data_IF_827834609952
#
_entry.id   IF_827834609952
#
_cell.length_a   1.000
_cell.length_b   1.000
_cell.length_c   1.000
_cell.angle_alpha   90.00
_cell.angle_beta   90.00
_cell.angle_gamma   90.00
#
_symmetry.space_group_name_H-M   'P 1'
#
loop_
_entity.id
_entity.type
_entity.pdbx_description
1 polymer ?
#
# COMPACT_ATOMS: atom_id res chain seq x y z
N UNK A 1 12.12 -14.34 13.61
CA UNK A 1 11.62 -15.92 14.12
C UNK A 1 11.08 -17.19 13.55
N UNK A 2 9.68 -16.83 12.84
CA UNK A 2 9.51 -18.06 11.76
C UNK A 2 10.53 -17.96 10.63
N UNK A 3 11.25 -17.05 10.02
CA UNK A 3 12.00 -17.66 8.89
C UNK A 3 13.53 -18.14 9.53
N UNK A 4 14.06 -17.89 10.77
CA UNK A 4 14.74 -18.60 11.42
C UNK A 4 14.58 -19.98 11.90
N UNK A 5 13.29 -20.27 12.33
CA UNK A 5 12.51 -21.82 12.44
C UNK A 5 12.64 -22.23 11.56
N UNK A 6 12.08 -21.99 10.30
CA UNK A 6 11.64 -22.88 9.23
C UNK A 6 12.96 -23.14 8.91
N UNK A 7 14.21 -22.29 8.33
CA UNK A 7 15.26 -22.61 8.35
C UNK A 7 16.36 -24.07 9.30
N UNK A 8 16.18 -23.32 10.84
CA UNK A 8 16.52 -24.27 11.58
C UNK A 8 15.93 -25.97 11.35
N UNK A 9 14.62 -26.33 10.71
CA UNK A 9 14.28 -27.38 10.80
C UNK A 9 14.29 -27.88 9.28
N UNK A 10 14.62 -27.44 8.34
CA UNK A 10 15.18 -27.48 7.25
C UNK A 10 16.45 -28.49 7.32
N UNK A 11 17.30 -27.69 8.12
CA UNK A 11 18.72 -28.72 8.20
C UNK A 11 18.75 -29.86 9.63
N UNK A 12 17.94 -30.14 10.36
CA UNK A 12 17.42 -30.41 11.88
C UNK A 12 18.19 -32.05 11.46
N UNK A 13 18.80 -32.34 9.89
CA UNK A 13 19.27 -34.38 9.76
C UNK A 13 20.55 -33.76 9.50
N UNK A 14 20.82 -32.55 9.60
CA UNK A 14 22.61 -31.89 9.27
C UNK A 14 23.49 -32.36 10.72
N UNK A 15 24.62 -31.94 10.78
CA UNK A 15 25.91 -31.66 11.11
C UNK A 15 25.82 -30.33 11.84
N UNK A 16 25.24 -29.58 11.21
CA UNK A 16 25.37 -27.71 10.66
C UNK A 16 24.65 -27.04 11.82
N UNK A 17 25.39 -26.09 12.79
CA UNK A 17 25.59 -26.19 13.81
C UNK A 17 25.10 -24.32 13.53
N UNK A 18 24.12 -24.07 14.28
CA UNK A 18 23.70 -22.48 14.31
C UNK A 18 24.79 -21.83 15.91
N UNK A 19 24.88 -21.07 15.36
CA UNK A 19 25.71 -20.06 16.54
C UNK A 19 25.77 -18.30 16.49
N UNK A 20 24.88 -18.18 17.67
CA UNK A 20 24.97 -16.87 17.87
C UNK A 20 25.77 -16.31 17.84
N UNK A 21 25.73 -15.15 16.89
CA UNK A 21 26.54 -14.19 17.01
C UNK A 21 25.96 -12.58 16.45
N UNK A 22 27.01 -11.19 17.23
CA UNK A 22 26.70 -10.00 16.73
C UNK A 22 26.56 -9.69 15.49
N UNK A 23 26.06 -8.72 14.84
CA UNK A 23 25.62 -8.20 13.49
C UNK A 23 27.16 -7.81 13.46
N UNK A 24 27.37 -8.81 12.01
CA UNK A 24 28.40 -8.54 11.16
C UNK A 24 28.72 -7.28 10.79
N UNK A 25 27.58 -6.74 10.47
CA UNK A 25 27.35 -5.18 9.27
C UNK A 25 27.68 -4.03 10.23
N UNK A 26 27.15 -4.07 11.27
CA UNK A 26 27.39 -3.29 12.54
C UNK A 26 28.74 -3.06 12.75
N UNK A 27 29.61 -4.28 12.62
CA UNK A 27 31.21 -3.67 12.59
C UNK A 27 31.38 -3.65 11.66
N UNK A 28 31.05 -3.90 10.72
CA UNK A 28 31.71 -3.48 9.04
C UNK A 28 31.43 -1.89 8.48
N UNK A 29 29.95 -1.71 8.96
CA UNK A 29 29.86 -0.09 8.46
C UNK A 29 30.22 0.88 9.54
N UNK A 30 31.14 1.16 9.39
CA UNK A 30 31.84 2.53 10.48
C UNK A 30 31.32 3.58 9.96
N UNK A 31 30.69 3.69 8.84
CA UNK A 31 30.05 5.01 8.40
C UNK A 31 28.86 5.06 8.51
N UNK A 32 28.31 4.22 9.62
CA UNK A 32 26.50 3.66 9.58
C UNK A 32 26.17 5.58 9.64
N UNK A 33 24.97 5.82 9.09
CA UNK A 33 24.44 7.44 9.46
C UNK A 33 23.54 6.93 10.87
N UNK A 34 23.64 8.36 11.39
CA UNK A 34 22.99 8.20 12.81
C UNK A 34 21.40 7.90 12.27
N UNK A 35 20.67 6.67 12.76
CA UNK A 35 18.93 7.31 13.46
C UNK A 35 18.44 8.17 13.01
N UNK A 36 18.01 9.06 12.36
CA UNK A 36 17.10 9.96 12.07
C UNK A 36 15.51 9.85 12.81
N UNK A 37 15.87 10.20 14.55
CA UNK A 37 14.04 10.29 14.99
C UNK A 37 13.45 11.27 14.73
N UNK A 38 12.68 11.28 14.16
CA UNK A 38 11.47 12.33 13.76
C UNK A 38 10.80 12.78 14.99
N UNK A 39 9.93 13.68 14.74
CA UNK A 39 8.92 13.98 16.18
C UNK A 39 7.46 13.21 16.14
N UNK A 40 7.38 12.75 17.32
CA UNK A 40 6.07 12.14 17.12
C UNK A 40 5.13 12.97 17.38
N UNK A 41 4.04 12.72 16.22
CA UNK A 41 3.10 13.66 16.37
C UNK A 41 1.40 12.79 16.42
N UNK A 42 0.43 13.43 17.37
CA UNK A 42 -0.91 12.93 17.43
C UNK A 42 -1.40 12.52 15.79
N UNK A 43 -2.14 12.01 15.79
CA UNK A 43 -3.10 11.52 14.76
C UNK A 43 -4.31 11.42 15.14
N UNK A 44 -4.79 12.73 14.48
CA UNK A 44 -6.22 13.02 14.97
C UNK A 44 -8.00 12.31 14.93
N UNK A 45 -8.41 11.96 15.46
CA UNK A 45 -9.44 10.99 15.52
C UNK A 45 -10.62 11.58 14.44
N UNK A 46 -10.54 12.79 14.06
CA UNK A 46 -11.17 13.20 12.88
C UNK A 46 -11.06 12.45 11.48
N UNK A 47 -9.79 11.83 11.52
CA UNK A 47 -8.81 11.05 10.55
C UNK A 47 -8.96 9.75 10.64
N UNK A 48 -8.90 9.12 12.28
CA UNK A 48 -8.66 7.80 12.65
C UNK A 48 -10.22 7.14 12.80
N UNK A 49 -10.97 7.71 13.03
CA UNK A 49 -12.31 7.31 13.68
C UNK A 49 -12.78 6.85 15.09
N UNK A 50 -11.45 5.85 14.83
CA UNK A 50 -11.21 5.46 16.52
C UNK A 50 -10.18 6.28 17.52
N UNK A 51 -11.14 6.06 18.29
CA UNK A 51 -8.95 6.74 19.50
C UNK A 51 -8.66 5.50 20.21
N UNK A 52 -7.51 5.82 21.03
CA UNK A 52 -6.86 4.86 20.80
C UNK A 52 -7.13 4.01 22.04
N UNK A 53 -8.06 4.76 23.09
CA UNK A 53 -9.00 3.99 23.75
C UNK A 53 -10.03 2.74 23.55
N UNK A 54 -10.65 2.70 22.31
CA UNK A 54 -11.06 2.69 21.39
C UNK A 54 -10.52 1.27 21.05
N UNK A 55 -9.62 1.74 20.70
CA UNK A 55 -8.52 0.45 19.91
C UNK A 55 -7.71 -0.26 20.91
N UNK A 56 -7.74 -0.29 22.22
CA UNK A 56 -7.24 -0.63 23.59
C UNK A 56 -7.75 -1.38 23.95
N UNK A 57 -9.39 -1.46 23.75
CA UNK A 57 -10.50 -2.22 24.16
C UNK A 57 -10.45 -3.59 23.07
N UNK A 58 -10.63 -3.18 21.98
CA UNK A 58 -10.76 -4.35 21.11
C UNK A 58 -9.33 -5.37 21.11
N UNK A 59 -7.65 -4.73 21.90
CA UNK A 59 -7.09 -5.93 21.93
C UNK A 59 -6.77 -6.29 22.74
N UNK A 60 -7.18 -6.08 24.06
CA UNK A 60 -7.45 -6.56 25.64
C UNK A 60 -8.56 -7.56 25.20
N UNK A 61 -9.91 -7.58 24.61
CA UNK A 61 -9.88 -8.34 24.36
C UNK A 61 -9.74 -10.02 23.61
N UNK A 62 -8.71 -9.53 22.90
CA UNK A 62 -7.88 -10.44 21.88
C UNK A 62 -7.18 -11.32 22.95
N UNK A 63 -6.35 -10.64 23.97
CA UNK A 63 -5.64 -11.32 24.66
C UNK A 63 -6.53 -11.84 25.97
N UNK A 64 -7.28 -11.51 26.51
CA UNK A 64 -8.20 -12.28 27.32
C UNK A 64 -8.80 -13.29 26.36
N UNK A 65 -9.53 -13.36 25.16
CA UNK A 65 -9.55 -14.55 24.76
C UNK A 65 -8.80 -15.33 24.76
N UNK A 66 -7.16 -15.08 24.52
CA UNK A 66 -6.17 -16.28 24.39
C UNK A 66 -5.86 -16.36 25.82
N UNK A 67 -6.35 -16.23 26.77
CA UNK A 67 -5.85 -16.77 28.10
C UNK A 67 -4.55 -16.29 28.40
N UNK A 68 -4.09 -15.24 27.81
CA UNK A 68 -2.87 -14.47 28.23
C UNK A 68 -2.63 -12.90 29.06
N UNK A 69 -1.68 -12.75 29.35
CA UNK A 69 -0.93 -11.24 30.27
C UNK A 69 -1.06 -10.04 29.64
N UNK A 70 -0.29 -10.24 28.75
CA UNK A 70 0.19 -8.70 27.46
C UNK A 70 0.14 -9.54 26.33
N UNK A 71 0.49 -8.53 25.12
CA UNK A 71 0.62 -8.77 23.61
C UNK A 71 1.58 -7.80 23.58
N UNK A 72 3.20 -8.36 23.04
CA UNK A 72 3.96 -7.48 22.09
C UNK A 72 3.83 -7.02 21.03
N UNK A 73 3.84 -5.97 20.35
CA UNK A 73 3.55 -5.44 19.08
C UNK A 73 4.96 -5.18 18.47
N UNK A 74 5.36 -5.95 17.53
CA UNK A 74 6.79 -5.75 17.01
C UNK A 74 6.57 -5.07 15.68
N UNK A 75 5.57 -4.62 15.28
CA UNK A 75 5.19 -3.91 13.86
C UNK A 75 5.61 -2.40 14.11
N UNK A 76 5.82 -1.57 13.79
CA UNK A 76 5.85 0.29 13.68
C UNK A 76 4.39 0.21 13.42
N UNK A 77 4.05 -0.07 12.11
CA UNK A 77 2.67 0.42 11.78
C UNK A 77 1.81 0.33 13.10
N UNK A 78 1.52 -1.33 13.11
CA UNK A 78 0.38 -1.69 14.52
C UNK A 78 0.63 -0.58 15.63
N UNK A 79 1.92 -0.18 15.89
CA UNK A 79 1.81 0.39 16.96
C UNK A 79 1.49 2.07 17.02
N UNK A 80 1.69 2.60 15.99
CA UNK A 80 1.55 3.90 15.17
C UNK A 80 -0.53 3.68 14.90
N UNK A 81 -0.86 2.56 14.41
CA UNK A 81 -2.45 2.38 14.47
C UNK A 81 -2.87 2.37 15.83
N UNK A 82 -2.34 1.52 16.27
CA UNK A 82 -3.13 1.20 17.89
C UNK A 82 -2.72 2.71 18.51
N UNK A 83 -1.70 3.23 18.45
CA UNK A 83 -1.89 4.56 19.35
C UNK A 83 -2.42 5.88 19.19
N UNK A 84 -2.73 6.00 17.35
CA UNK A 84 -3.01 7.02 17.03
C UNK A 84 -1.37 8.04 17.01
N UNK A 85 -0.87 7.67 16.68
CA UNK A 85 0.39 8.36 16.66
C UNK A 85 1.19 8.34 15.57
N UNK A 86 1.67 9.19 14.87
CA UNK A 86 2.80 9.29 13.47
C UNK A 86 4.27 9.57 13.64
N UNK A 87 4.90 9.90 12.87
CA UNK A 87 6.22 9.94 12.46
C UNK A 87 6.79 9.84 11.19
N UNK A 88 7.96 10.99 11.21
CA UNK A 88 8.86 10.61 9.55
C UNK A 88 9.75 9.88 9.51
N UNK A 89 9.78 8.73 10.42
CA UNK A 89 11.15 8.06 10.49
C UNK A 89 11.67 7.03 9.48
N UNK A 90 11.12 7.22 8.60
CA UNK A 90 11.09 6.14 6.97
C UNK A 90 10.56 7.27 6.19
N UNK A 91 11.05 7.34 4.92
CA UNK A 91 10.43 7.75 3.67
C UNK A 91 9.61 7.33 3.16
N UNK A 92 8.65 8.23 2.84
CA UNK A 92 7.15 7.52 2.25
C UNK A 92 6.40 7.15 3.55
N UNK A 93 6.47 6.44 4.50
CA UNK A 93 5.73 6.01 5.35
C UNK A 93 5.50 6.84 6.76
N UNK A 94 4.65 7.07 6.97
CA UNK A 94 4.42 8.18 8.25
C UNK A 94 4.60 7.67 9.57
N UNK A 95 5.40 6.67 9.87
CA UNK A 95 5.59 5.96 11.55
C UNK A 95 7.00 6.38 12.10
N UNK A 96 6.51 5.98 13.53
CA UNK A 96 7.60 5.77 14.22
C UNK A 96 8.20 4.60 14.78
N UNK A 97 9.29 4.27 14.30
CA UNK A 97 10.08 3.54 14.62
C UNK A 97 10.30 2.84 16.24
N UNK A 98 9.09 2.00 16.95
CA UNK A 98 8.75 2.02 17.69
C UNK A 98 8.35 0.36 17.75
N UNK A 99 8.83 -0.26 19.28
CA UNK A 99 8.14 -1.72 19.39
C UNK A 99 6.81 -1.02 20.87
N UNK A 100 5.94 -1.73 21.15
CA UNK A 100 5.19 -1.54 22.13
C UNK A 100 4.39 -2.99 22.88
N UNK A 101 3.64 -2.48 23.95
CA UNK A 101 3.43 -3.80 24.73
C UNK A 101 2.40 -3.50 25.47
N UNK A 102 1.23 -4.25 25.38
CA UNK A 102 -0.18 -3.69 26.12
C UNK A 102 -0.39 -4.97 26.78
N UNK A 103 -0.53 -4.81 28.13
CA UNK A 103 -1.39 -5.69 29.23
C UNK A 103 -2.45 -6.26 29.24
N UNK A 104 -3.11 -6.75 29.83
CA UNK A 104 -4.37 -7.15 30.20
C UNK A 104 -5.19 -6.23 31.24
N UNK A 105 -4.45 -5.77 32.28
CA UNK A 105 -5.16 -4.71 32.72
C UNK A 105 -5.21 -2.90 32.32
N UNK A 106 -4.77 -3.07 30.64
CA UNK A 106 -4.52 -2.04 30.51
C UNK A 106 -3.62 -1.30 30.33
N UNK A 107 -2.85 -1.34 31.11
CA UNK A 107 -1.17 -0.74 31.17
C UNK A 107 -0.61 -0.79 29.34
N UNK A 108 0.12 0.14 28.82
CA UNK A 108 0.80 0.47 28.00
C UNK A 108 2.21 0.97 27.90
N UNK A 109 3.00 0.52 27.02
CA UNK A 109 4.11 0.84 26.94
C UNK A 109 4.85 0.46 26.10
N UNK A 110 5.69 1.91 25.22
CA UNK A 110 5.90 2.11 24.06
C UNK A 110 7.56 1.98 24.15
N UNK A 111 8.52 1.68 23.28
CA UNK A 111 9.97 1.44 23.65
C UNK A 111 10.19 2.13 22.15
N UNK A 112 10.86 3.18 22.50
CA UNK A 112 11.60 4.01 21.14
C UNK A 112 12.50 4.86 21.93
N UNK A 113 13.83 5.56 21.10
CA UNK A 113 14.25 5.98 21.14
C UNK A 113 14.14 7.86 20.79
N UNK A 114 13.27 8.12 20.70
CA UNK A 114 13.04 10.02 20.25
C UNK A 114 12.63 10.55 21.53
N UNK A 115 13.08 11.91 21.57
CA UNK A 115 12.58 12.42 21.86
C UNK A 115 11.21 13.09 22.04
N UNK A 116 10.40 13.13 23.07
CA UNK A 116 9.08 13.38 22.73
C UNK A 116 8.78 14.52 22.99
N UNK A 117 7.66 15.19 22.76
CA UNK A 117 7.06 16.55 22.83
C UNK A 117 6.68 16.78 24.05
N UNK A 118 6.39 17.96 24.46
CA UNK A 118 5.45 18.40 26.03
C UNK A 118 4.06 18.17 25.13
N UNK A 119 3.49 18.07 24.02
CA UNK A 119 2.60 17.81 23.96
C UNK A 119 2.23 16.01 23.83
N UNK A 120 3.01 15.16 23.15
CA UNK A 120 3.10 14.08 23.24
C UNK A 120 3.22 13.22 24.75
N UNK A 121 4.42 13.93 25.65
CA UNK A 121 4.33 13.43 27.28
C UNK A 121 3.37 13.66 27.47
N UNK A 122 1.95 14.80 27.52
CA UNK A 122 0.74 14.97 28.03
C UNK A 122 -0.06 14.19 27.66
N UNK A 123 0.09 13.73 26.35
CA UNK A 123 -0.79 13.00 25.54
C UNK A 123 -0.66 10.85 25.96
N UNK A 124 0.17 10.60 26.62
CA UNK A 124 0.76 9.50 27.03
C UNK A 124 0.53 9.84 28.51
N UNK A 125 0.73 10.31 29.18
CA UNK A 125 0.32 10.92 30.46
C UNK A 125 -1.38 10.23 30.80
N UNK A 126 -1.69 10.94 30.01
CA UNK A 126 -3.75 11.46 30.16
C UNK A 126 -3.98 9.78 29.61
N UNK A 127 -3.11 9.03 29.21
CA UNK A 127 -3.50 7.58 28.06
C UNK A 127 -2.98 6.28 29.07
N UNK A 128 -2.12 6.48 30.36
CA UNK A 128 -1.50 5.46 30.80
C UNK A 128 -0.50 4.74 30.31
N UNK A 129 0.12 5.69 29.15
CA UNK A 129 1.36 4.88 28.47
C UNK A 129 2.70 5.18 28.58
N UNK A 130 3.55 4.15 29.00
CA UNK A 130 4.74 4.76 29.57
C UNK A 130 5.77 4.57 28.60
N UNK A 131 6.82 5.46 28.00
CA UNK A 131 7.59 5.70 26.94
C UNK A 131 8.89 5.44 27.70
N UNK A 132 9.31 3.92 27.08
CA UNK A 132 10.98 3.55 27.26
C UNK A 132 12.00 3.62 26.49
N UNK A 133 13.46 3.75 26.56
CA UNK A 133 14.16 3.19 25.39
C UNK A 133 13.92 2.04 25.07
N UNK A 134 14.64 1.85 23.88
CA UNK A 134 14.50 0.37 23.07
C UNK A 134 15.43 -0.56 24.07
N UNK A 135 16.61 0.06 24.48
CA UNK A 135 17.39 -0.62 24.99
C UNK A 135 16.73 -1.11 26.79
N UNK A 136 16.14 -0.98 26.86
CA UNK A 136 15.13 -1.46 28.31
C UNK A 136 14.24 -2.71 28.05
N UNK A 137 14.17 -2.93 26.66
CA UNK A 137 13.32 -4.14 26.84
C UNK A 137 13.52 -5.34 27.62
N UNK A 138 14.89 -5.66 27.48
CA UNK A 138 15.03 -6.65 28.34
C UNK A 138 14.65 -6.66 30.03
N UNK A 139 15.24 -5.35 30.50
CA UNK A 139 15.48 -5.01 31.67
C UNK A 139 14.06 -4.78 32.15
N UNK A 140 12.53 -5.15 31.28
CA UNK A 140 10.97 -4.25 31.56
C UNK A 140 10.71 -5.74 31.74
N UNK A 141 11.23 -6.91 30.46
CA UNK A 141 10.45 -7.77 30.84
C UNK A 141 10.87 -8.51 31.92
N UNK A 142 12.26 -8.63 32.50
CA UNK A 142 12.97 -9.44 33.47
C UNK A 142 12.22 -8.64 34.67
N UNK A 143 11.96 -7.49 34.50
CA UNK A 143 10.93 -7.13 36.07
C UNK A 143 9.39 -7.21 36.16
N UNK A 144 8.99 -7.28 35.24
CA UNK A 144 7.54 -7.45 34.72
C UNK A 144 7.41 -9.33 34.87
N UNK A 145 8.03 -10.07 34.71
CA UNK A 145 7.75 -11.36 34.60
C UNK A 145 5.99 -12.38 34.36
N UNK A 146 6.28 -11.94 33.01
CA UNK A 146 5.23 -12.23 32.62
C UNK A 146 4.34 -13.78 32.73
N UNK A 147 3.25 -14.13 33.10
CA UNK A 147 3.44 -15.41 32.63
C UNK A 147 3.43 -15.94 31.66
N UNK A 148 2.35 -15.37 30.61
CA UNK A 148 2.22 -15.44 29.33
C UNK A 148 1.62 -14.51 28.10
N UNK A 149 2.47 -14.13 27.89
CA UNK A 149 2.63 -12.95 26.51
C UNK A 149 2.72 -13.51 25.02
N UNK A 150 1.71 -12.89 24.00
CA UNK A 150 1.16 -13.08 22.50
C UNK A 150 2.32 -12.68 22.17
N UNK A 151 2.85 -12.74 21.04
CA UNK A 151 2.99 -12.66 20.16
C UNK A 151 3.30 -13.33 18.84
N UNK A 152 3.94 -12.48 17.83
CA UNK A 152 3.78 -12.86 16.11
C UNK A 152 5.20 -13.34 16.01
N UNK A 153 5.35 -14.87 15.81
CA UNK A 153 6.44 -15.38 15.25
C UNK A 153 7.22 -14.70 13.53
N UNK A 154 6.17 -14.08 12.97
CA UNK A 154 6.70 -14.00 11.45
C UNK A 154 6.88 -12.60 11.51
N UNK A 155 6.02 -11.42 12.43
CA UNK A 155 6.99 -10.08 12.63
C UNK A 155 8.19 -9.94 13.73
N UNK A 156 7.99 -10.61 14.55
CA UNK A 156 8.98 -10.50 16.35
C UNK A 156 10.62 -10.69 15.53
N UNK A 157 11.64 -10.04 15.83
CA UNK A 157 12.77 -10.01 15.09
C UNK A 157 13.63 -11.38 16.64
N UNK A 158 14.60 -12.12 15.82
CA UNK A 158 14.84 -13.08 16.75
C UNK A 158 15.39 -12.25 17.89
N UNK A 159 15.59 -11.71 18.35
CA UNK A 159 16.48 -11.24 19.69
C UNK A 159 15.58 -10.81 20.22
N UNK A 160 14.79 -9.97 20.05
CA UNK A 160 13.06 -9.90 20.83
C UNK A 160 12.53 -11.03 21.10
N UNK A 161 12.30 -11.74 20.78
CA UNK A 161 11.66 -13.43 20.89
C UNK A 161 12.41 -13.64 21.74
N UNK A 162 14.10 -14.16 21.77
CA UNK A 162 14.76 -14.82 22.94
C UNK A 162 14.71 -13.72 24.13
N UNK A 163 14.59 -12.47 24.28
CA UNK A 163 14.19 -11.96 25.33
C UNK A 163 12.73 -12.33 26.18
N UNK A 164 11.75 -12.66 25.74
CA UNK A 164 10.34 -12.95 26.02
C UNK A 164 10.36 -14.29 26.06
N UNK A 165 10.95 -15.66 25.58
CA UNK A 165 11.32 -16.73 25.60
C UNK A 165 11.67 -16.65 27.07
N UNK A 166 13.23 -16.23 27.53
CA UNK A 166 13.92 -15.76 28.61
C UNK A 166 13.17 -15.84 29.75
N UNK A 167 12.14 -14.74 29.62
CA UNK A 167 11.79 -13.76 30.88
C UNK A 167 9.92 -13.97 31.07
N UNK A 168 9.42 -14.64 29.91
CA UNK A 168 8.37 -15.20 29.89
C UNK A 168 7.71 -16.86 30.34
N UNK A 169 6.99 -17.11 31.21
CA UNK A 169 6.89 -18.72 31.69
C UNK A 169 6.06 -19.23 30.41
N UNK A 170 5.80 -18.35 29.94
CA UNK A 170 4.61 -19.29 28.43
C UNK A 170 4.30 -17.50 27.37
N UNK A 171 4.26 -18.43 26.72
CA UNK A 171 3.89 -17.84 25.50
C UNK A 171 2.84 -18.29 24.12
N UNK A 172 1.94 -17.52 23.52
CA UNK A 172 1.61 -17.37 21.93
C UNK A 172 1.64 -16.82 21.08
N UNK A 173 2.06 -17.86 19.62
CA UNK A 173 2.74 -17.56 18.61
C UNK A 173 1.03 -16.89 17.96
N UNK A 174 0.24 -16.21 17.80
CA UNK A 174 -0.79 -15.53 17.64
C UNK A 174 0.01 -14.38 16.17
N UNK A 175 -0.49 -14.60 14.91
CA UNK A 175 -0.54 -13.26 14.19
C UNK A 175 -1.19 -11.89 14.93
N UNK A 176 -0.67 -10.98 14.67
CA UNK A 176 -0.99 -9.39 15.57
C UNK A 176 -2.50 -9.17 15.07
N UNK A 177 -3.59 -9.21 16.23
CA UNK A 177 -4.63 -9.15 16.25
C UNK A 177 -4.85 -7.37 15.24
N UNK A 178 -3.84 -6.28 15.77
CA UNK A 178 -3.79 -5.16 15.00
C UNK A 178 -3.78 -5.24 13.72
N UNK A 179 -3.21 -6.00 13.07
CA UNK A 179 -2.89 -6.02 11.75
C UNK A 179 -4.23 -6.03 10.85
N UNK A 180 -5.03 -7.22 11.65
CA UNK A 180 -6.44 -7.24 11.16
C UNK A 180 -7.38 -6.16 11.47
N UNK A 181 -6.98 -5.59 12.31
CA UNK A 181 -7.90 -4.26 12.91
C UNK A 181 -7.24 -3.17 11.76
N UNK A 182 -6.50 -3.08 11.53
CA UNK A 182 -5.80 -1.84 10.90
C UNK A 182 -6.31 -2.26 9.23
N UNK A 183 -6.34 -3.31 8.77
CA UNK A 183 -6.24 -3.50 7.50
C UNK A 183 -8.29 -3.42 7.11
N UNK A 184 -9.26 -3.61 8.51
CA UNK A 184 -10.58 -3.12 8.09
C UNK A 184 -10.77 -2.00 8.53
N UNK A 185 -10.97 -1.07 7.64
CA UNK A 185 -10.97 0.33 7.47
C UNK A 185 -12.29 0.43 7.94
N UNK A 186 -12.69 1.67 8.98
CA UNK A 186 -14.53 2.08 9.57
C UNK A 186 -14.35 2.80 8.73
N UNK A 187 -15.80 3.23 8.83
CA UNK A 187 -16.04 4.48 7.71
C UNK A 187 -15.83 5.39 7.63
N UNK A 188 -15.20 6.50 8.66
CA UNK A 188 -14.21 7.59 8.52
C UNK A 188 -12.86 7.23 8.15
N UNK A 189 -11.94 6.12 8.31
CA UNK A 189 -11.41 6.35 7.25
C UNK A 189 -11.56 5.88 5.43
N UNK A 190 -12.54 5.10 5.49
CA UNK A 190 -13.09 4.70 3.90
C UNK A 190 -13.58 6.18 3.32
N UNK A 191 -14.12 6.86 4.32
CA UNK A 191 -14.65 7.83 3.72
C UNK A 191 -13.31 9.29 3.52
N UNK A 192 -12.47 9.00 4.48
CA UNK A 192 -10.89 9.26 4.33
C UNK A 192 -10.15 9.17 3.24
N UNK A 193 -10.16 7.57 3.00
CA UNK A 193 -9.92 7.22 1.48
C UNK A 193 -10.52 7.62 0.12
N UNK A 194 -11.82 7.89 -0.04
CA UNK A 194 -12.49 8.47 -0.81
C UNK A 194 -11.99 9.79 -0.93
N UNK A 195 -12.25 10.65 -0.12
CA UNK A 195 -11.49 11.87 -0.52
C UNK A 195 -10.17 11.94 -0.58
N UNK A 196 -8.79 11.00 -0.27
CA UNK A 196 -7.54 11.36 -0.83
C UNK A 196 -7.50 10.90 -2.19
N UNK A 197 -8.38 9.78 -2.83
CA UNK A 197 -8.43 10.23 -4.12
C UNK A 197 -8.86 10.99 -5.00
N UNK A 198 -10.11 11.77 -4.20
CA UNK A 198 -11.19 12.73 -4.80
C UNK A 198 -9.64 13.50 -5.64
N UNK A 199 -8.63 13.85 -4.09
CA UNK A 199 -7.87 15.26 -4.68
C UNK A 199 -6.45 14.78 -5.72
N UNK A 200 -5.85 13.50 -5.32
CA UNK A 200 -5.02 12.48 -5.96
C UNK A 200 -5.76 12.45 -7.71
N UNK A 201 -6.58 12.10 -8.05
CA UNK A 201 -7.13 12.38 -8.85
C UNK A 201 -7.08 13.56 -9.55
N UNK A 202 -7.71 14.58 -8.74
CA UNK A 202 -7.46 15.87 -9.50
C UNK A 202 -5.96 16.29 -10.01
N UNK A 203 -4.77 15.95 -9.37
CA UNK A 203 -3.06 16.08 -9.55
C UNK A 203 -3.05 15.23 -10.75
N UNK A 204 -3.28 14.47 -10.48
CA UNK A 204 -3.31 12.81 -11.20
C UNK A 204 -3.99 13.69 -13.02
N UNK A 205 -5.12 14.01 -12.90
CA UNK A 205 -5.92 14.55 -14.25
C UNK A 205 -4.91 15.75 -15.17
N UNK A 206 -4.88 16.53 -14.07
CA UNK A 206 -3.90 17.70 -14.41
C UNK A 206 -2.51 17.03 -15.04
N UNK A 207 -2.11 16.43 -14.41
CA UNK A 207 -1.03 15.74 -14.91
C UNK A 207 -0.79 15.02 -16.26
N UNK A 208 -1.97 14.28 -16.35
CA UNK A 208 -2.37 13.88 -17.76
C UNK A 208 -2.68 14.30 -18.85
N UNK A 209 -3.25 15.54 -18.62
CA UNK A 209 -3.67 17.07 -19.49
C UNK A 209 -2.51 17.43 -19.58
N UNK A 210 -1.48 17.94 -18.55
CA UNK A 210 -0.41 18.82 -19.16
C UNK A 210 0.58 17.46 -20.18
N UNK A 211 0.39 16.63 -19.55
CA UNK A 211 1.45 15.72 -20.69
C UNK A 211 1.12 15.18 -22.06
N UNK A 212 -0.36 15.34 -22.29
CA UNK A 212 -1.16 15.31 -23.65
C UNK A 212 -1.11 16.58 -24.72
N UNK A 213 -0.56 17.60 -23.94
CA UNK A 213 -0.31 19.16 -24.65
C UNK A 213 1.34 19.44 -24.83
N UNK A 214 2.33 18.00 -24.85
CA UNK A 214 3.08 18.04 -24.60
C UNK A 214 3.48 17.24 -26.42
N UNK A 215 4.92 17.76 -26.81
CA UNK A 215 5.46 17.00 -27.90
C UNK A 215 7.00 16.27 -27.52
N UNK A 216 7.26 15.45 -28.69
CA UNK A 216 8.94 14.75 -28.29
C UNK A 216 9.50 16.04 -28.67
N UNK A 217 9.58 16.91 -28.94
CA UNK A 217 9.85 18.04 -29.30
C UNK A 217 10.41 19.38 -27.72
N UNK A 218 9.55 18.72 -26.84
CA UNK A 218 9.47 19.59 -25.34
C UNK A 218 10.99 18.77 -24.73
N UNK A 219 11.56 17.77 -25.39
CA UNK A 219 12.48 16.76 -24.71
C UNK A 219 12.01 16.75 -23.16
N UNK A 220 11.30 16.19 -23.16
CA UNK A 220 10.90 15.75 -21.74
C UNK A 220 11.33 14.34 -21.00
N UNK A 221 12.02 13.93 -19.98
CA UNK A 221 12.75 12.82 -19.77
C UNK A 221 11.90 12.55 -18.51
N UNK A 222 12.27 11.29 -18.08
CA UNK A 222 11.58 10.26 -16.66
C UNK A 222 11.31 11.42 -15.29
N UNK A 223 12.63 11.98 -14.91
CA UNK A 223 12.83 12.71 -13.88
C UNK A 223 11.51 13.83 -13.91
N UNK A 224 11.56 14.66 -15.46
CA UNK A 224 10.33 15.85 -15.39
C UNK A 224 9.23 15.51 -15.04
N UNK A 225 8.80 14.10 -15.26
CA UNK A 225 7.65 13.30 -15.08
C UNK A 225 7.18 13.20 -13.87
N UNK A 226 7.80 12.64 -12.98
CA UNK A 226 8.10 12.87 -11.62
C UNK A 226 8.22 13.88 -10.64
N UNK A 227 9.02 15.38 -10.76
CA UNK A 227 8.45 16.33 -10.76
C UNK A 227 7.55 16.85 -10.96
N UNK A 228 7.15 16.81 -12.03
CA UNK A 228 5.08 17.38 -12.40
C UNK A 228 4.55 16.88 -11.75
N UNK A 229 4.48 15.67 -11.14
CA UNK A 229 3.38 15.21 -10.69
C UNK A 229 3.43 15.23 -9.19
N UNK A 230 4.69 15.40 -8.85
CA UNK A 230 4.98 15.58 -7.18
C UNK A 230 4.25 17.57 -7.55
N UNK A 231 4.75 18.02 -8.17
CA UNK A 231 4.75 19.79 -8.01
C UNK A 231 2.85 19.50 -7.75
N UNK A 232 1.99 18.79 -8.60
CA UNK A 232 0.66 18.77 -8.51
C UNK A 232 -0.37 18.57 -7.27
N UNK A 233 0.58 17.15 -6.64
CA UNK A 233 -0.13 16.49 -5.45
C UNK A 233 0.46 17.64 -4.07
N UNK A 234 1.44 18.58 -4.31
CA UNK A 234 1.69 19.34 -3.24
C UNK A 234 0.71 20.58 -3.19
N UNK A 235 -0.11 21.09 -4.19
CA UNK A 235 -1.42 21.26 -4.08
C UNK A 235 -2.35 21.23 -3.91
N UNK A 236 -2.50 20.16 -3.46
CA UNK A 236 -3.52 18.85 -3.23
C UNK A 236 -3.85 19.65 -1.26
N UNK A 237 -5.14 19.80 -0.65
CA UNK A 237 -5.31 19.59 0.75
C UNK A 237 -5.28 18.27 1.17
N UNK A 238 -4.27 18.53 2.35
CA UNK A 238 -4.18 17.21 3.41
C UNK A 238 -2.88 16.33 2.57
N UNK A 239 -2.28 17.05 1.48
CA UNK A 239 -1.11 16.60 1.31
C UNK A 239 0.12 16.25 1.96
N UNK A 240 0.60 15.35 2.52
CA UNK A 240 2.04 15.34 3.40
C UNK A 240 3.43 15.15 2.35
N UNK A 241 3.50 13.92 1.81
CA UNK A 241 4.07 13.43 1.04
C UNK A 241 3.55 12.20 0.19
N UNK A 242 4.50 12.00 -1.30
CA UNK A 242 4.47 10.88 -1.51
C UNK A 242 4.31 9.56 -0.76
N UNK A 243 3.42 8.86 -1.23
CA UNK A 243 3.22 6.99 -0.42
C UNK A 243 4.46 6.23 -0.67
N UNK A 244 5.11 6.80 -1.72
CA UNK A 244 6.97 5.91 -2.64
C UNK A 244 6.98 6.34 -3.26
N UNK A 245 8.49 6.51 -3.73
CA UNK A 245 9.20 6.99 -4.89
C UNK A 245 8.70 6.76 -5.98
N UNK A 246 7.91 7.46 -6.91
CA UNK A 246 7.38 7.53 -8.36
C UNK A 246 7.98 6.83 -9.28
N UNK A 247 7.57 5.35 -9.83
CA UNK A 247 7.58 4.89 -10.90
C UNK A 247 7.48 5.63 -12.21
N UNK A 248 8.60 6.30 -12.96
CA UNK A 248 7.95 6.91 -14.17
C UNK A 248 9.37 6.00 -15.57
N UNK A 249 8.29 4.61 -15.71
CA UNK A 249 9.68 4.73 -17.13
C UNK A 249 8.83 4.10 -18.46
N UNK A 250 9.99 5.00 -19.32
CA UNK A 250 9.37 5.21 -20.95
C UNK A 250 9.96 3.80 -20.93
N UNK A 251 9.31 3.51 -22.28
CA UNK A 251 9.88 2.30 -23.21
C UNK A 251 10.51 1.26 -22.88
N UNK A 252 11.74 0.58 -22.65
CA UNK A 252 12.11 -0.50 -21.95
C UNK A 252 12.11 0.04 -20.08
N UNK A 253 12.38 0.96 -19.67
CA UNK A 253 12.79 1.48 -18.25
C UNK A 253 11.07 1.23 -17.64
N UNK A 254 9.89 1.39 -18.66
CA UNK A 254 8.74 0.96 -18.05
C UNK A 254 8.59 -0.94 -18.13
N UNK A 255 9.13 -1.65 -18.40
CA UNK A 255 9.59 -3.28 -18.08
C UNK A 255 10.34 -3.42 -16.82
N UNK A 256 11.36 -2.64 -16.15
CA UNK A 256 11.17 -2.92 -14.85
C UNK A 256 10.18 -1.98 -13.80
N UNK A 257 9.74 -3.49 -13.03
CA UNK A 257 8.39 -3.30 -12.18
C UNK A 257 8.68 -2.29 -11.08
N UNK A 258 10.03 -2.10 -10.73
CA UNK A 258 10.05 -0.90 -9.40
C UNK A 258 11.40 -0.34 -10.32
N UNK A 259 11.08 0.60 -11.15
CA UNK A 259 12.25 1.15 -11.48
C UNK A 259 12.52 2.24 -11.40
N UNK A 260 13.69 3.46 -10.49
CA UNK A 260 13.81 4.72 -10.40
C UNK A 260 14.63 4.72 -11.34
N UNK A 261 13.71 5.78 -11.77
CA UNK A 261 14.69 7.67 -12.65
C UNK A 261 16.27 8.20 -11.61
N UNK A 262 17.25 8.18 -12.37
CA UNK A 262 17.88 8.86 -11.91
C UNK A 262 18.87 9.87 -12.75
N UNK A 263 19.49 10.28 -13.12
CA UNK A 263 20.31 11.59 -13.85
C UNK A 263 21.32 10.17 -14.94
N UNK A 264 21.36 9.15 -14.48
CA UNK A 264 22.42 8.31 -15.41
C UNK A 264 21.60 7.24 -16.24
N UNK A 265 20.50 7.00 -15.97
CA UNK A 265 19.63 6.13 -16.15
C UNK A 265 18.43 6.63 -17.00
N UNK A 266 17.83 7.73 -16.36
CA UNK A 266 16.61 8.22 -17.11
C UNK A 266 16.51 8.24 -18.65
N UNK A 267 15.63 8.44 -19.45
CA UNK A 267 15.55 8.34 -20.53
C UNK A 267 14.36 9.77 -21.04
N UNK A 268 15.00 10.23 -22.36
CA UNK A 268 13.85 10.92 -22.57
C UNK A 268 12.33 10.43 -23.27
N UNK A 269 11.57 10.83 -23.46
CA UNK A 269 9.77 10.84 -23.63
C UNK A 269 10.17 10.67 -25.32
N UNK A 270 9.60 9.38 -26.19
CA UNK A 270 9.88 9.50 -27.51
C UNK A 270 8.15 9.05 -27.84
N UNK A 271 8.44 9.37 -29.04
CA UNK A 271 6.92 9.28 -30.17
C UNK A 271 6.53 7.85 -30.22
N UNK A 272 5.45 7.80 -30.27
CA UNK A 272 5.13 5.86 -30.49
C UNK A 272 5.58 4.96 -29.36
N UNK A 273 6.52 5.76 -28.40
CA UNK A 273 6.65 4.62 -26.74
C UNK A 273 5.46 4.81 -25.68
N UNK A 274 5.55 3.71 -24.78
CA UNK A 274 4.75 3.87 -23.58
C UNK A 274 5.34 4.47 -22.34
N UNK A 275 4.53 5.40 -21.87
CA UNK A 275 4.82 5.80 -20.34
C UNK A 275 4.22 5.06 -19.22
N UNK A 276 4.79 3.97 -18.76
CA UNK A 276 3.88 3.83 -17.03
C UNK A 276 4.64 5.00 -16.20
N UNK A 277 3.61 5.12 -15.72
CA UNK A 277 3.60 6.15 -14.41
C UNK A 277 2.82 5.54 -13.01
N UNK A 278 3.61 5.37 -11.94
CA UNK A 278 3.20 4.61 -10.90
C UNK A 278 3.58 5.55 -9.70
N UNK A 279 2.53 5.70 -9.21
CA UNK A 279 2.88 6.77 -7.72
C UNK A 279 1.37 7.13 -7.05
N UNK A 280 1.66 7.40 -5.67
CA UNK A 280 0.59 7.68 -5.06
C UNK A 280 0.89 8.66 -3.91
N UNK A 281 0.44 9.41 -3.16
CA UNK A 281 0.19 10.29 -2.34
C UNK A 281 -0.16 10.21 -0.62
N UNK A 282 1.02 10.24 0.47
CA UNK A 282 -0.08 10.42 1.61
C UNK A 282 -0.95 11.59 1.80
N UNK A 283 -1.70 11.42 2.47
CA UNK A 283 -2.92 12.65 3.07
C UNK A 283 -3.17 12.52 4.40
N UNK A 284 -3.44 13.42 4.71
CA UNK A 284 -3.85 13.02 6.50
C UNK A 284 -5.01 12.26 6.47
N UNK A 285 -6.01 11.76 5.89
CA UNK A 285 -7.00 11.01 5.92
C UNK A 285 -6.71 9.71 4.76
N UNK A 286 -5.95 9.68 3.72
CA UNK A 286 -5.40 8.07 3.08
C UNK A 286 -4.63 8.22 2.93
N UNK A 287 -3.97 6.91 1.91
CA UNK A 287 -2.75 6.86 1.18
C UNK A 287 -3.41 6.58 -0.26
N UNK A 288 -2.82 6.79 -0.92
CA UNK A 288 -3.47 7.04 -2.82
C UNK A 288 -2.66 5.97 -3.24
N UNK A 289 -2.51 4.61 -4.18
CA UNK A 289 -1.67 3.97 -5.02
C UNK A 289 -2.46 4.45 -6.34
N UNK A 290 -1.80 4.86 -7.87
CA UNK A 290 -2.20 3.97 -8.59
C UNK A 290 -1.03 4.71 -10.32
N UNK A 291 -1.68 3.40 -10.60
CA UNK A 291 -0.72 3.09 -11.79
C UNK A 291 -1.04 3.68 -13.38
N UNK A 292 -0.94 4.21 -14.27
CA UNK A 292 -1.42 4.73 -15.64
C UNK A 292 -0.28 4.14 -16.82
N UNK A 293 -0.60 3.90 -17.81
CA UNK A 293 0.20 3.25 -18.68
C UNK A 293 -0.24 4.21 -19.85
N UNK A 294 0.79 4.85 -20.96
CA UNK A 294 0.09 6.10 -21.18
C UNK A 294 0.76 5.70 -22.96
N UNK A 295 -0.02 6.12 -23.98
CA UNK A 295 0.54 6.32 -24.68
C UNK A 295 1.58 7.66 -24.93
N UNK A 296 2.65 7.56 -25.69
CA UNK A 296 3.34 8.94 -25.67
C UNK A 296 3.15 9.21 -27.17
N UNK A 297 2.77 10.78 -27.38
CA UNK A 297 2.63 11.60 -29.01
C UNK A 297 1.89 10.97 -29.60
N UNK A 298 0.26 10.39 -29.39
CA UNK A 298 -0.28 9.16 -30.48
C UNK A 298 -0.45 10.16 -31.43
N UNK A 299 -0.14 11.29 -31.62
CA UNK A 299 -0.84 12.07 -32.87
C UNK A 299 0.65 12.20 -33.96
N UNK A 300 1.68 12.16 -32.85
CA UNK A 300 3.43 11.90 -33.84
C UNK A 300 3.04 10.75 -34.52
N UNK A 301 3.13 9.45 -33.88
CA UNK A 301 3.40 8.38 -34.07
C UNK A 301 2.88 7.47 -32.86
N UNK A 302 1.64 6.56 -33.74
CA UNK A 302 0.79 5.67 -33.16
C UNK A 302 1.35 4.44 -32.90
N UNK A 303 0.59 3.91 -31.21
CA UNK A 303 1.54 2.58 -31.17
C UNK A 303 0.63 1.61 -31.78
N UNK A 304 1.80 0.38 -31.92
CA UNK A 304 1.92 -0.66 -32.53
C UNK A 304 0.79 -1.56 -31.59
N UNK A 305 0.13 -2.47 -32.40
CA UNK A 305 -0.58 -3.23 -32.35
C UNK A 305 -0.40 -4.69 -31.21
N UNK A 306 0.68 -4.54 -31.25
CA UNK A 306 1.16 -5.61 -29.71
C UNK A 306 0.90 -4.85 -28.42
N UNK A 307 1.39 -3.62 -28.23
CA UNK A 307 1.82 -3.22 -27.20
C UNK A 307 0.04 -2.74 -26.71
N UNK A 308 -0.91 -2.45 -27.60
CA UNK A 308 -2.47 -2.59 -27.90
C UNK A 308 -3.29 -3.64 -26.74
N UNK A 309 -2.91 -4.88 -27.81
CA UNK A 309 -3.28 -5.98 -27.22
C UNK A 309 -2.85 -6.46 -26.19
N UNK A 310 -1.68 -6.34 -25.72
CA UNK A 310 -1.00 -6.72 -24.23
C UNK A 310 -1.86 -5.62 -22.78
N UNK A 311 -2.08 -4.13 -23.35
CA UNK A 311 -2.68 -3.56 -22.65
C UNK A 311 -4.37 -3.92 -22.18
N UNK A 312 -4.72 -4.08 -23.53
CA UNK A 312 -5.94 -4.59 -23.46
C UNK A 312 -6.16 -6.29 -22.63
N UNK A 313 -5.23 -6.84 -22.71
CA UNK A 313 -5.40 -8.03 -21.95
C UNK A 313 -5.35 -7.37 -20.68
N UNK A 314 -4.45 -6.80 -19.95
CA UNK A 314 -4.06 -6.23 -18.58
C UNK A 314 -5.49 -5.18 -18.17
N UNK A 315 -5.76 -4.78 -19.17
CA UNK A 315 -7.37 -4.16 -18.36
C UNK A 315 -8.34 -5.37 -18.06
N UNK A 316 -8.71 -5.77 -18.96
CA UNK A 316 -9.76 -7.25 -19.19
C UNK A 316 -9.22 -7.73 -17.71
N UNK A 317 -8.27 -8.00 -17.16
CA UNK A 317 -8.34 -8.79 -16.04
C UNK A 317 -7.98 -7.95 -14.87
N UNK A 318 -7.98 -6.38 -14.87
CA UNK A 318 -8.04 -5.54 -14.23
C UNK A 318 -9.76 -5.34 -14.00
N UNK A 319 -10.40 -5.23 -15.20
CA UNK A 319 -11.91 -5.43 -14.98
C UNK A 319 -12.81 -6.59 -13.78
N UNK A 320 -12.21 -7.55 -14.91
CA UNK A 320 -12.57 -9.18 -13.97
C UNK A 320 -11.83 -8.52 -12.42
N UNK A 321 -10.78 -8.14 -11.72
CA UNK A 321 -11.37 -7.93 -10.20
C UNK A 321 -12.30 -7.40 -9.97
N UNK A 322 -11.93 -6.03 -10.66
CA UNK A 322 -13.16 -4.63 -10.25
C UNK A 322 -14.51 -4.67 -10.23
N UNK A 323 -14.92 -6.32 -11.15
CA UNK A 323 -16.32 -6.61 -11.23
C UNK A 323 -16.76 -7.77 -10.11
N UNK A 324 -15.85 -8.51 -9.24
CA UNK A 324 -15.84 -9.57 -8.71
C UNK A 324 -16.45 -9.96 -7.54
N UNK A 325 -17.39 -10.25 -7.56
CA UNK A 325 -18.79 -10.93 -6.30
C UNK A 325 -17.87 -12.14 -6.24
N UNK A 326 -17.75 -12.24 -4.33
CA UNK A 326 -17.02 -13.48 -4.25
C UNK A 326 -17.99 -13.66 -2.42
N UNK A 327 -17.96 -15.01 -2.05
CA UNK A 327 -18.07 -14.87 -0.24
C UNK A 327 -18.07 -14.61 0.20
N UNK A 328 -17.89 -14.44 1.60
CA UNK A 328 -17.26 -14.29 3.17
C UNK A 328 -16.75 -15.53 2.65
N UNK A 329 -15.49 -15.43 3.40
CA UNK A 329 -14.33 -16.62 3.89
C UNK A 329 -13.28 -16.29 2.12
N UNK A 330 -13.68 -16.03 1.46
CA UNK A 330 -12.80 -15.66 0.10
C UNK A 330 -11.52 -14.96 0.57
N UNK A 331 -10.53 -16.22 0.37
CA UNK A 331 -8.99 -15.54 -0.14
C UNK A 331 -8.22 -14.92 -1.20
N UNK A 332 -7.58 -14.20 -1.05
CA UNK A 332 -7.01 -13.08 -2.14
C UNK A 332 -6.07 -14.31 -3.17
N UNK A 333 -5.92 -15.48 -2.65
CA UNK A 333 -5.20 -16.68 -3.92
C UNK A 333 -6.75 -17.06 -4.55
N UNK A 334 -7.78 -16.88 -4.07
CA UNK A 334 -9.13 -17.57 -5.34
C UNK A 334 -9.33 -16.33 -6.52
N UNK A 335 -8.83 -15.27 -5.70
CA UNK A 335 -9.27 -13.79 -7.01
C UNK A 335 -7.94 -13.31 -8.19
N UNK A 336 -7.11 -13.77 -7.48
CA UNK A 336 -5.55 -13.32 -8.40
C UNK A 336 -5.72 -14.06 -9.66
N UNK A 337 -6.48 -15.83 -10.26
CA UNK A 337 -6.68 -15.93 -11.52
C UNK A 337 -7.35 -15.35 -12.36
N UNK A 338 -8.33 -14.50 -11.82
CA UNK A 338 -8.94 -13.41 -12.72
C UNK A 338 -8.45 -12.29 -13.08
N UNK A 339 -7.18 -12.18 -12.69
CA UNK A 339 -6.72 -10.92 -13.48
C UNK A 339 -5.67 -11.71 -14.38
N UNK A 340 -5.26 -12.86 -14.22
CA UNK A 340 -3.94 -13.34 -14.72
C UNK A 340 -4.69 -13.96 -16.10
N UNK A 341 -6.00 -14.29 -16.10
CA UNK A 341 -6.78 -15.09 -17.25
C UNK A 341 -6.41 -14.44 -18.77
N UNK A 342 -6.49 -13.45 -18.95
CA UNK A 342 -6.40 -13.19 -20.23
C UNK A 342 -4.81 -12.67 -20.76
N UNK A 343 -3.98 -12.99 -19.78
CA UNK A 343 -2.57 -13.13 -20.57
C UNK A 343 -2.33 -14.49 -20.27
N UNK A 344 -2.69 -15.65 -19.47
CA UNK A 344 -2.24 -16.82 -19.72
C UNK A 344 -2.49 -17.31 -20.75
N UNK A 345 -3.80 -16.90 -21.39
CA UNK A 345 -4.22 -17.50 -22.83
C UNK A 345 -3.32 -17.08 -23.83
N UNK A 346 -2.58 -16.13 -23.94
CA UNK A 346 -1.71 -16.18 -24.77
C UNK A 346 0.33 -16.92 -24.25
N UNK A 347 -0.17 -17.32 -23.33
CA UNK A 347 1.26 -17.87 -22.60
C UNK A 347 2.00 -16.81 -21.97
N UNK A 348 1.62 -15.90 -21.84
CA UNK A 348 2.00 -14.48 -21.17
C UNK A 348 2.03 -14.42 -19.60
N UNK A 349 2.43 -13.93 -18.85
CA UNK A 349 2.24 -13.68 -17.27
C UNK A 349 3.08 -12.45 -16.59
N UNK A 350 2.84 -12.49 -15.42
CA UNK A 350 3.54 -11.06 -14.62
C UNK A 350 3.69 -12.29 -13.71
N UNK A 351 5.16 -11.31 -12.99
CA UNK A 351 6.00 -12.28 -11.55
C UNK A 351 5.50 -11.79 -10.08
N UNK A 352 4.82 -10.40 -10.19
CA UNK A 352 4.52 -9.94 -9.16
C UNK A 352 3.06 -10.24 -8.65
N UNK A 353 1.99 -10.22 -7.18
CA UNK A 353 1.09 -10.25 -6.89
C UNK A 353 0.13 -8.67 -7.61
N UNK A 354 -1.62 -9.50 -7.75
CA UNK A 354 -2.34 -8.69 -8.24
C UNK A 354 -2.88 -7.27 -7.71
N UNK A 355 -2.48 -7.56 -6.44
CA UNK A 355 -3.09 -6.56 -5.08
C UNK A 355 -2.31 -6.86 -4.02
N UNK A 356 -2.06 -5.53 -3.17
CA UNK A 356 -1.62 -5.60 -2.05
C UNK A 356 -2.74 -4.70 -0.76
N UNK A 357 -2.58 -5.11 0.38
CA UNK A 357 -3.37 -4.30 1.28
C UNK A 357 -2.93 -2.55 1.27
N UNK A 358 -3.75 -1.74 1.63
CA UNK A 358 -3.02 -0.06 2.04
C UNK A 358 -3.40 0.38 2.91
N UNK A 359 -2.62 1.70 3.33
CA UNK A 359 -2.82 1.71 4.96
C UNK A 359 -3.51 2.89 4.55
N UNK A 360 -4.13 3.78 5.79
CA UNK A 360 -4.56 5.01 5.92
C UNK A 360 -3.65 5.78 6.97
N UNK A 361 -3.02 7.02 5.95
CA UNK A 361 -2.02 7.60 5.93
C UNK A 361 -0.71 6.23 6.92
N UNK A 362 -0.80 5.31 6.71
CA UNK A 362 0.35 4.66 6.97
C UNK A 362 0.84 4.04 5.41
N UNK A 363 1.39 2.69 5.70
CA UNK A 363 2.11 2.01 4.54
C UNK A 363 1.53 1.79 3.79
N UNK A 364 2.06 2.01 2.10
CA UNK A 364 1.30 2.07 0.53
C UNK A 364 1.17 0.45 0.71
N UNK A 365 1.98 -0.60 1.46
CA UNK A 365 1.89 -1.72 1.50
C UNK A 365 1.59 -2.43 2.82
N UNK A 366 0.25 -2.44 2.96
CA UNK A 366 0.02 -2.87 4.17
C UNK A 366 -0.71 -4.30 3.92
N UNK A 367 -0.38 -5.06 4.94
CA UNK A 367 -0.98 -6.77 5.08
C UNK A 367 -1.92 -6.32 6.48
N UNK A 368 -2.58 -7.84 6.40
CA UNK A 368 -1.84 -9.02 6.08
C UNK A 368 -2.79 -9.36 4.82
N UNK A 369 -4.07 -8.71 4.09
CA UNK A 369 -4.61 -8.99 2.94
C UNK A 369 -3.52 -9.10 1.79
N UNK A 370 -3.62 -9.75 0.55
CA UNK A 370 -3.06 -9.85 -0.50
C UNK A 370 -4.32 -9.94 -1.90
N UNK A 371 -4.11 -9.61 -3.00
CA UNK A 371 -4.61 -10.55 -4.24
C UNK A 371 -3.21 -11.07 -4.73
N UNK A 372 -3.00 -12.55 -4.50
CA UNK A 372 -1.67 -12.68 -5.35
C UNK A 372 -1.67 -14.47 -4.83
N UNK A 373 -0.97 -14.98 -5.50
CA UNK A 373 -0.58 -16.92 -5.49
C UNK A 373 -0.56 -17.28 -3.85
N UNK A 374 0.04 -16.59 -3.26
CA UNK A 374 0.69 -16.73 -1.56
C UNK A 374 -0.48 -15.84 -0.87
N UNK A 375 -1.55 -15.24 -1.41
CA UNK A 375 -2.48 -14.42 -0.44
C UNK A 375 -3.95 -15.53 0.12
N UNK A 376 -3.60 -15.61 1.51
CA UNK A 376 -3.95 -16.57 2.17
C UNK A 376 -5.17 -15.71 3.25
N UNK A 377 -4.85 -14.26 3.21
CA UNK A 377 -5.88 -13.97 4.01
C UNK A 377 -7.52 -13.84 3.71
N UNK A 378 -8.46 -13.79 4.25
CA UNK A 378 -9.97 -14.04 4.20
C UNK A 378 -9.97 -12.41 4.03
N UNK A 379 -10.54 -12.18 2.91
CA UNK A 379 -10.83 -10.77 2.35
C UNK A 379 -12.23 -10.41 3.03
N UNK A 380 -12.03 -9.00 3.99
CA UNK A 380 -13.06 -9.03 4.75
C UNK A 380 -13.58 -7.28 4.11
N UNK A 381 -14.69 -7.08 4.78
CA UNK A 381 -15.08 -5.31 4.58
C UNK A 381 -14.59 -4.37 4.70
N UNK A 382 -13.73 -3.62 4.22
CA UNK A 382 -13.54 -2.56 4.49
C UNK A 382 -11.90 -2.67 4.41
N UNK A 383 -11.05 -3.77 3.78
CA UNK A 383 -9.60 -4.14 3.39
C UNK A 383 -10.30 -2.90 1.81
N UNK A 384 -9.16 -1.74 2.00
CA UNK A 384 -8.18 -1.30 0.70
C UNK A 384 -7.66 -1.84 0.33
N UNK A 385 -7.23 -2.73 -1.54
CA UNK A 385 -6.27 -3.42 -1.56
C UNK A 385 -6.16 -2.65 -3.10
N UNK A 386 -4.76 -2.89 -3.36
CA UNK A 386 -4.45 -2.52 -5.21
C UNK A 386 -4.98 -3.58 -6.09
N UNK A 387 -5.34 -3.34 -7.20
CA UNK A 387 -5.41 -4.24 -8.09
C UNK A 387 -4.94 -3.63 -10.02
N UNK A 388 -3.68 -4.15 -9.68
CA UNK A 388 -2.43 -3.83 -10.42
C UNK A 388 -1.81 -4.81 -11.38
N UNK A 389 -2.71 -5.66 -11.98
CA UNK A 389 -2.32 -6.91 -13.05
C UNK A 389 -1.09 -5.84 -13.98
N UNK A 390 -0.50 -6.43 -14.65
CA UNK A 390 0.47 -5.74 -15.83
C UNK A 390 0.98 -6.60 -16.48
N UNK A 391 2.14 -6.11 -17.38
CA UNK A 391 2.86 -6.78 -18.71
C UNK A 391 3.88 -6.65 -18.40
N UNK A 392 4.99 -6.84 -18.64
CA UNK A 392 6.60 -6.50 -18.56
C UNK A 392 7.38 -7.31 -19.60
N UNK A 393 7.81 -6.51 -21.11
CA UNK A 393 8.47 -7.22 -22.03
C UNK A 393 10.06 -6.88 -21.83
N UNK A 394 10.62 -7.32 -21.36
CA UNK A 394 12.23 -7.07 -21.27
C UNK A 394 12.66 -6.90 -22.20
N UNK A 395 13.22 -5.04 -22.24
CA UNK A 395 14.14 -4.64 -22.51
C UNK A 395 13.53 -3.83 -23.98
N UNK A 396 11.96 -3.58 -24.08
CA UNK A 396 11.09 -3.12 -24.79
C UNK A 396 10.28 -1.73 -24.23
N UNK A 397 9.26 -3.05 -23.16
CA UNK A 397 8.07 -1.99 -22.29
C UNK A 397 7.48 -2.60 -21.90
N UNK A 398 6.50 -1.87 -20.87
CA UNK A 398 5.99 -2.05 -19.35
C UNK A 398 4.76 -1.93 -19.38
N UNK A 399 3.72 -2.24 -19.13
CA UNK A 399 2.16 -1.97 -18.94
C UNK A 399 1.76 -2.46 -17.48
N UNK A 400 1.21 -1.48 -16.84
CA UNK A 400 0.40 -1.65 -15.48
C UNK A 400 -0.93 -1.15 -15.71
N UNK A 401 -1.81 -1.79 -14.71
CA UNK A 401 -2.98 -0.46 -14.59
C UNK A 401 -3.23 -0.88 -13.79
N UNK A 402 -3.58 0.39 -12.39
CA UNK A 402 -3.80 -0.18 -11.14
C UNK A 402 -4.45 1.04 -10.58
N UNK A 403 -6.18 0.56 -10.15
CA UNK A 403 -6.94 1.00 -8.89
C UNK A 403 -7.01 0.60 -7.60
N UNK A 404 -7.11 1.50 -6.32
CA UNK A 404 -7.15 1.12 -5.21
C UNK A 404 -9.01 0.63 -5.29
N UNK A 405 -9.20 -0.19 -4.77
CA UNK A 405 -10.12 -0.92 -4.64
C UNK A 405 -10.48 -1.01 -3.14
N UNK A 406 -12.05 -1.06 -2.55
CA UNK A 406 -12.36 -1.23 -1.07
C UNK A 406 -13.23 -2.61 -1.07
N UNK A 407 -13.24 -3.37 -0.02
CA UNK A 407 -14.21 -4.66 -0.33
C UNK A 407 -15.57 -3.70 0.56
N UNK A 408 -16.60 -4.50 0.33
CA UNK A 408 -18.03 -3.92 0.47
C UNK A 408 -18.51 -5.28 0.50
N UNK A 409 -19.87 -4.80 1.59
CA UNK A 409 -20.86 -5.67 1.29
C UNK A 409 -21.72 -5.65 -0.02
N UNK A 410 -22.34 -6.54 -0.77
CA UNK A 410 -23.97 -6.18 -1.56
C UNK A 410 -25.27 -5.88 -0.88
N UNK A 411 -25.47 -5.00 -1.82
CA UNK A 411 -27.12 -4.73 -0.89
C UNK A 411 -28.01 -5.39 -0.82
N UNK A 412 -28.37 -6.85 -1.14
CA UNK A 412 -28.84 -7.30 -1.08
C UNK A 412 -28.79 -8.91 -0.89
N UNK A 413 -27.39 -9.45 0.02
CA UNK A 413 -26.98 -10.43 -0.11
C UNK A 413 -25.54 -10.65 1.55
N UNK A 414 -26.23 -10.99 2.18
CA UNK A 414 -25.02 -10.74 3.30
C UNK A 414 -24.19 -11.85 3.50
N UNK A 415 -23.90 -12.54 2.56
CA UNK A 415 -22.78 -13.59 2.33
C UNK A 415 -21.81 -13.21 1.38
N UNK A 416 -22.16 -12.03 0.40
CA UNK A 416 -21.19 -11.72 -0.84
C UNK A 416 -20.61 -10.25 -0.50
N UNK A 417 -20.06 -10.28 -0.91
CA UNK A 417 -18.88 -8.88 -0.75
C UNK A 417 -18.29 -8.36 -2.32
N UNK A 418 -18.36 -7.63 -2.63
CA UNK A 418 -17.89 -6.73 -3.85
C UNK A 418 -17.01 -5.99 -3.61
N UNK A 419 -15.83 -5.65 -5.17
CA UNK A 419 -15.50 -4.37 -4.71
C UNK A 419 -15.92 -2.66 -5.34
N UNK A 420 -15.35 -1.74 -4.49
CA UNK A 420 -16.03 -0.68 -4.62
C UNK A 420 -14.63 0.52 -5.13
N UNK A 421 -14.10 0.81 -6.70
CA UNK A 421 -12.73 1.54 -6.92
C UNK A 421 -13.19 2.95 -6.43
N UNK A 422 -12.30 3.21 -5.87
CA UNK A 422 -11.58 4.41 -5.16
C UNK A 422 -11.03 4.74 -5.93
N UNK A 423 -10.07 5.09 -6.90
CA UNK A 423 -8.82 5.68 -7.83
C UNK A 423 -9.68 5.91 -9.27
N UNK A 424 -9.73 7.41 -9.56
CA UNK A 424 -10.31 7.94 -10.32
C UNK A 424 -8.94 9.04 -11.16
N UNK A 425 -8.66 8.31 -12.03
CA UNK A 425 -8.36 8.81 -12.98
C UNK A 425 -8.47 8.21 -14.77
N UNK A 426 -8.50 8.92 -15.58
CA UNK A 426 -8.48 8.43 -17.01
C UNK A 426 -8.38 6.92 -17.33
N UNK A 427 -8.52 6.26 -18.00
CA UNK A 427 -7.64 5.10 -18.70
C UNK A 427 -7.24 5.50 -19.78
N UNK A 428 -5.69 5.34 -20.44
CA UNK A 428 -5.81 5.61 -21.92
C UNK A 428 -6.36 5.22 -23.18
N UNK A 429 -7.38 5.75 -23.96
CA UNK A 429 -8.15 5.00 -24.44
C UNK A 429 -7.35 4.77 -26.42
N UNK A 430 -6.21 5.70 -25.85
CA UNK A 430 -5.55 5.20 -27.35
C UNK A 430 -4.88 3.38 -27.35
N UNK A 431 -4.79 3.04 -26.18
CA UNK A 431 -4.31 1.66 -25.95
C UNK A 431 -5.46 1.09 -25.96
N UNK A 432 -6.67 0.67 -25.68
CA UNK A 432 -7.65 0.03 -26.11
C UNK A 432 -8.12 -0.69 -27.40
N UNK A 433 -7.54 -1.92 -27.64
CA UNK A 433 -8.62 -2.43 -28.94
C UNK A 433 -9.75 -2.78 -28.58
N UNK A 434 -10.75 -2.06 -28.79
CA UNK A 434 -12.04 -2.01 -28.56
C UNK A 434 -12.90 -3.30 -29.42
N UNK A 435 -12.21 -4.11 -30.05
CA UNK A 435 -12.83 -5.55 -30.11
C UNK A 435 -12.71 -6.83 -29.98
N UNK A 436 -11.91 -6.47 -28.77
CA UNK A 436 -11.05 -7.55 -28.06
C UNK A 436 -11.79 -7.11 -26.38
N UNK A 437 -12.44 -6.29 -26.34
CA UNK A 437 -13.54 -5.87 -25.26
C UNK A 437 -15.29 -7.24 -25.18
N UNK A 438 -15.76 -7.56 -24.33
CA UNK A 438 -17.01 -7.87 -24.51
C UNK A 438 -18.04 -6.24 -24.14
N UNK A 439 -19.53 -6.62 -24.18
CA UNK A 439 -20.05 -6.06 -24.16
C UNK A 439 -20.06 -5.37 -22.18
N UNK A 440 -19.87 -6.21 -21.33
CA UNK A 440 -19.84 -6.07 -19.80
C UNK A 440 -18.42 -5.26 -19.58
N UNK A 441 -17.42 -5.37 -20.21
CA UNK A 441 -15.96 -4.69 -20.38
C UNK A 441 -16.13 -3.28 -20.70
N UNK A 442 -16.92 -2.98 -22.09
CA UNK A 442 -16.91 -1.95 -22.37
C UNK A 442 -18.06 -1.35 -21.72
N UNK A 443 -18.96 -1.52 -21.18
CA UNK A 443 -19.99 -0.99 -20.15
C UNK A 443 -19.15 -0.57 -18.63
N UNK A 444 -18.53 -1.61 -18.34
CA UNK A 444 -17.58 -1.14 -17.05
C UNK A 444 -16.66 0.12 -17.34
N UNK A 445 -15.82 -0.23 -18.87
CA UNK A 445 -14.97 1.07 -18.64
C UNK A 445 -15.50 2.50 -18.93
N UNK A 446 -17.09 2.62 -19.66
CA UNK A 446 -17.72 3.94 -20.00
C UNK A 446 -18.22 3.93 -18.56
N UNK A 447 -18.66 3.65 -17.71
CA UNK A 447 -19.17 3.34 -16.04
C UNK A 447 -18.01 3.67 -15.21
N UNK A 448 -16.61 3.83 -15.36
CA UNK A 448 -16.15 4.31 -14.66
C UNK A 448 -15.39 5.34 -15.35
N UNK A 449 -15.43 5.55 -16.66
CA UNK A 449 -14.82 6.91 -17.17
C UNK A 449 -15.85 7.96 -16.47
N UNK A 450 -17.42 7.78 -16.77
CA UNK A 450 -18.61 8.83 -16.52
C UNK A 450 -18.25 9.56 -15.06
N UNK A 451 -17.98 8.09 -13.70
CA UNK A 451 -17.81 8.63 -12.27
C UNK A 451 -16.58 8.93 -12.58
N UNK A 452 -15.72 8.98 -12.91
CA UNK A 452 -14.44 10.03 -13.31
C UNK A 452 -14.67 11.52 -13.57
N UNK A 453 -15.36 11.87 -14.77
CA UNK A 453 -16.01 12.74 -15.20
C UNK A 453 -17.02 13.58 -14.26
N UNK A 454 -18.14 12.88 -13.59
CA UNK A 454 -18.86 13.27 -13.11
C UNK A 454 -18.53 14.38 -11.20
N UNK A 455 -16.81 13.10 -11.02
CA UNK A 455 -16.36 13.74 -9.82
C UNK A 455 -15.54 14.72 -9.79
N UNK A 456 -14.31 14.55 -10.82
CA UNK A 456 -13.51 15.80 -11.17
C UNK A 456 -13.54 16.97 -12.00
N UNK A 457 -14.81 16.88 -12.80
CA UNK A 457 -15.15 18.20 -13.29
C UNK A 457 -15.18 18.95 -12.64
N UNK A 458 -15.72 18.93 -11.91
CA UNK A 458 -16.28 20.27 -10.52
C UNK A 458 -14.57 20.82 -10.43
N UNK A 459 -13.30 20.38 -10.04
CA UNK A 459 -11.89 20.52 -10.17
C UNK A 459 -11.18 21.13 -11.42
N UNK A 460 -11.82 21.19 -12.38
CA UNK A 460 -10.93 21.30 -13.70
C UNK A 460 -11.75 22.58 -14.10
N UNK A 461 -11.00 22.98 -15.36
CA UNK A 461 -11.44 24.70 -15.72
C UNK A 461 -10.67 24.66 -17.02
N UNK A 462 -12.13 25.17 -17.86
CA UNK A 462 -11.16 25.60 -19.61
C UNK A 462 -11.15 24.31 -20.22
N UNK A 463 -9.53 24.45 -20.50
CA UNK A 463 -9.02 23.38 -21.08
C UNK A 463 -8.82 21.87 -20.99
N UNK A 464 -8.72 22.07 -19.52
CA UNK A 464 -8.13 21.05 -18.49
C UNK A 464 -9.82 20.37 -18.22
N UNK A 465 -11.14 21.20 -18.39
CA UNK A 465 -12.28 20.55 -18.39
C UNK A 465 -12.91 19.35 -19.67
N UNK A 466 -12.52 21.03 -20.99
CA UNK A 466 -12.33 19.97 -22.03
C UNK A 466 -11.81 18.96 -22.41
N UNK A 467 -10.63 18.65 -22.24
CA UNK A 467 -9.39 17.66 -22.05
C UNK A 467 -10.27 16.60 -21.36
N UNK A 468 -10.71 16.63 -19.98
CA UNK A 468 -11.00 15.57 -19.40
C UNK A 468 -12.47 14.84 -20.09
N UNK A 469 -13.41 15.42 -20.54
CA UNK A 469 -14.73 15.07 -20.71
C UNK A 469 -14.73 14.38 -22.27
N UNK A 470 -13.31 15.05 -23.23
CA UNK A 470 -12.91 13.62 -24.12
C UNK A 470 -12.56 12.50 -23.97
N UNK A 471 -11.39 12.52 -22.82
CA UNK A 471 -10.66 11.41 -22.02
C UNK A 471 -11.85 10.54 -21.65
N UNK A 472 -12.73 11.16 -21.03
CA UNK A 472 -13.79 10.24 -20.18
C UNK A 472 -15.05 9.77 -21.61
N UNK A 473 -14.72 10.59 -22.49
CA UNK A 473 -15.63 10.19 -23.77
C UNK A 473 -16.16 8.16 -23.86
N UNK A 474 -17.09 8.14 -23.55
CA UNK A 474 -17.86 6.64 -23.87
C UNK A 474 -17.03 5.98 -25.28
N UNK A 475 -16.73 4.99 -24.87
CA UNK A 475 -15.97 4.20 -26.15
C UNK A 475 -16.79 2.92 -27.00
N UNK A 476 -17.44 3.08 -28.24
CA UNK A 476 -18.13 2.47 -28.80
C UNK A 476 -17.86 1.63 -29.35
N UNK A 477 -18.86 0.12 -29.68
CA UNK A 477 -18.08 -0.63 -30.79
C UNK A 477 -18.02 -0.80 -31.82
#
# INVERSE_FOLDING_TARGET
LEKFNSFKNSISDTKIKFKKIDNLVDKLWLKKPKQNNSLIYKHNKKFTGLSHKEKKELIIKEIIKNNCDSLFISEPENTCWFLNIRGNDLDFTPLVRCYSLIERNGEIYIFSNHKISSNIKKYFQLNNITHLPIGKIEDFFKNKNFKRTIFDFKTTPYGLADVIFKYSTDYRNIQNPCSLFKACKNSTEIKGAINAHVRDGVALTKFLFWLDNKSEKDELNEIDIEKKLLRLREKEENFISPSFSTIAGTGSNGAIVHYKADKNNCKKLKAGDLLLVDSGGQYLDGTTDVTRTIALFPNEKKVNQEKKDRFTRVLKGHIAIACSTFKKGTIGKDLDPLARKFLIEEGLNYNHGTGHGVGSFLGVHEGPQSISPLGIQEIKKGMIISNEPGYYKENEYGIRIENLIVAQEMDKNDNHLCFKTLTLAPIDKNLICINMLNKEEITWVNSYHEKVFETLSKFMRDKELIWLKESCKSILQ
#
